data_IF_312058224886
#
_entry.id   IF_312058224886
#
_cell.length_a   1.000
_cell.length_b   1.000
_cell.length_c   1.000
_cell.angle_alpha   90.00
_cell.angle_beta   90.00
_cell.angle_gamma   90.00
#
_symmetry.space_group_name_H-M   'P 1'
#
loop_
_entity.id
_entity.type
_entity.pdbx_description
1 polymer ?
#
# COMPACT_ATOMS: atom_id res chain seq x y z
N UNK A 1 6.51 -3.37 20.37
CA UNK A 1 5.98 -2.61 19.66
C UNK A 1 5.93 -1.18 20.24
N UNK A 2 6.63 -0.17 19.57
CA UNK A 2 6.59 1.04 19.75
C UNK A 2 5.03 2.04 19.00
N UNK A 3 4.47 2.66 19.88
CA UNK A 3 3.72 3.60 19.32
C UNK A 3 4.05 5.41 19.97
N UNK A 4 3.69 5.77 18.49
CA UNK A 4 3.50 7.74 19.00
C UNK A 4 2.26 8.35 17.94
N UNK A 5 1.94 8.90 18.44
CA UNK A 5 0.66 10.03 17.52
C UNK A 5 1.71 11.25 17.46
N UNK A 6 1.15 11.23 15.75
CA UNK A 6 2.07 12.28 14.86
C UNK A 6 1.03 13.03 14.93
N UNK A 7 1.71 14.51 15.40
CA UNK A 7 0.38 15.64 15.27
C UNK A 7 1.04 16.29 13.99
N UNK A 8 0.03 16.14 13.12
CA UNK A 8 0.52 16.95 11.69
C UNK A 8 -0.94 17.98 11.28
N UNK A 9 -0.56 18.65 10.25
CA UNK A 9 -0.91 20.32 10.04
C UNK A 9 -2.54 19.91 9.59
N UNK A 10 -2.78 18.73 8.80
CA UNK A 10 -4.21 18.00 8.47
C UNK A 10 -4.59 17.29 9.80
N UNK A 11 -4.23 16.75 9.82
CA UNK A 11 -5.26 15.38 10.71
C UNK A 11 -3.78 14.41 11.17
N UNK A 12 -3.95 14.23 12.77
CA UNK A 12 -2.95 13.55 13.20
C UNK A 12 -2.95 11.68 13.35
N UNK A 13 -1.83 11.66 12.86
CA UNK A 13 -1.83 9.76 12.85
C UNK A 13 -0.77 9.03 13.61
N UNK A 14 -1.16 8.07 13.93
CA UNK A 14 -0.30 6.85 14.62
C UNK A 14 0.88 6.58 13.94
N UNK A 15 1.78 6.75 14.39
CA UNK A 15 3.58 5.70 13.74
C UNK A 15 3.58 4.56 14.88
N UNK A 16 3.62 3.53 14.42
CA UNK A 16 3.73 2.08 14.97
C UNK A 16 5.22 1.75 14.75
N UNK A 17 6.12 1.37 15.13
CA UNK A 17 7.36 0.89 14.93
C UNK A 17 7.15 -1.13 15.49
N UNK A 18 7.12 -1.33 14.27
CA UNK A 18 6.98 -3.38 14.47
C UNK A 18 7.92 -4.09 14.32
N UNK A 19 8.13 -5.12 14.29
CA UNK A 19 8.87 -6.66 14.06
C UNK A 19 8.35 -7.49 12.98
N UNK A 20 6.68 -7.55 13.61
CA UNK A 20 6.36 -8.41 12.33
C UNK A 20 5.20 -7.48 11.66
N UNK A 21 5.36 -7.14 10.23
CA UNK A 21 4.50 -6.40 9.43
C UNK A 21 3.43 -7.27 8.87
N UNK A 22 3.60 -8.91 8.76
CA UNK A 22 2.38 -10.20 8.16
C UNK A 22 1.43 -9.92 9.24
N UNK A 23 1.49 -9.42 10.60
CA UNK A 23 0.19 -9.90 11.59
C UNK A 23 -0.05 -8.26 12.12
N UNK A 24 0.45 -7.18 11.45
CA UNK A 24 0.36 -5.79 11.68
C UNK A 24 -0.68 -6.36 10.24
N UNK A 25 -0.35 -6.32 9.35
CA UNK A 25 -0.99 -6.15 7.90
C UNK A 25 -2.65 -7.06 8.27
N UNK A 26 -2.32 -8.35 8.90
CA UNK A 26 -3.33 -8.94 8.91
C UNK A 26 -4.24 -8.64 10.21
N UNK A 27 -4.14 -7.55 10.89
CA UNK A 27 -5.27 -6.82 12.04
C UNK A 27 -5.94 -5.85 11.85
N UNK A 28 -5.10 -4.95 10.58
CA UNK A 28 -5.14 -3.74 10.17
C UNK A 28 -6.21 -4.15 8.53
N UNK A 29 -5.60 -4.61 7.64
CA UNK A 29 -6.74 -5.22 6.59
C UNK A 29 -7.90 -5.69 6.80
N UNK A 30 -8.82 -4.99 5.80
CA UNK A 30 -10.49 -5.40 5.74
C UNK A 30 -10.22 -5.74 4.16
N UNK A 31 -11.52 -6.43 4.23
CA UNK A 31 -11.91 -7.35 2.60
C UNK A 31 -11.89 -6.10 1.96
N UNK A 32 -12.27 -5.19 2.03
CA UNK A 32 -12.60 -3.94 1.01
C UNK A 32 -11.56 -3.38 0.56
N UNK A 33 -10.31 -3.43 1.70
CA UNK A 33 -8.83 -2.35 1.13
C UNK A 33 -7.61 -3.46 0.11
N UNK A 34 -7.46 -2.51 -0.31
CA UNK A 34 -6.41 -2.50 -1.75
C UNK A 34 -4.83 -2.65 -0.93
N UNK A 35 -4.45 -3.29 -1.94
CA UNK A 35 -2.56 -3.30 -1.42
C UNK A 35 -1.72 -2.99 -2.79
N UNK A 36 -0.93 -1.83 -2.69
CA UNK A 36 -0.21 -1.56 -3.60
C UNK A 36 1.63 -1.48 -2.78
N UNK A 37 2.27 -2.66 -3.57
CA UNK A 37 3.45 -2.99 -3.22
C UNK A 37 4.54 -3.27 -4.41
N UNK A 38 5.14 -2.55 -3.73
CA UNK A 38 6.61 -2.23 -4.49
C UNK A 38 7.46 -4.14 -4.90
N UNK A 39 7.14 -4.38 -6.32
CA UNK A 39 7.68 -5.77 -6.74
C UNK A 39 9.24 -6.10 -5.81
N UNK A 40 9.81 -5.61 -5.64
CA UNK A 40 10.85 -5.99 -5.00
C UNK A 40 10.82 -6.52 -4.18
N UNK A 41 9.78 -5.40 -2.84
CA UNK A 41 9.43 -5.75 -1.34
C UNK A 41 8.52 -7.13 -1.42
N UNK A 42 7.95 -6.94 -2.64
CA UNK A 42 7.09 -8.13 -2.78
C UNK A 42 7.91 -9.61 -2.66
N UNK A 43 8.77 -9.37 -3.89
CA UNK A 43 9.41 -10.64 -4.27
C UNK A 43 10.51 -10.83 -2.81
N UNK A 44 10.86 -9.93 -1.63
CA UNK A 44 11.71 -10.30 -0.65
C UNK A 44 10.87 -10.90 0.29
N UNK A 45 9.44 -10.94 0.33
CA UNK A 45 8.68 -11.01 1.46
C UNK A 45 7.12 -11.99 0.94
N UNK A 46 7.78 -12.68 -0.12
CA UNK A 46 6.74 -13.33 -0.85
C UNK A 46 5.66 -14.29 0.17
N UNK A 47 6.57 -14.97 0.73
CA UNK A 47 6.20 -16.23 1.56
C UNK A 47 4.86 -15.40 3.05
N UNK A 48 5.47 -14.32 2.98
CA UNK A 48 4.45 -13.20 4.28
C UNK A 48 3.59 -12.54 3.32
N UNK A 49 3.27 -12.32 2.06
CA UNK A 49 2.12 -11.62 1.31
C UNK A 49 1.55 -12.46 1.15
N UNK A 50 1.96 -13.73 0.01
CA UNK A 50 1.11 -14.41 -0.82
C UNK A 50 0.33 -15.14 0.22
N UNK A 51 -1.68 -14.35 -0.14
CA UNK A 51 -2.88 -15.01 0.33
C UNK A 51 -3.38 -14.37 -0.69
N UNK A 52 -4.57 -15.39 -0.70
CA UNK A 52 -5.47 -15.55 -2.04
C UNK A 52 -5.92 -14.53 -1.50
N UNK A 53 -6.71 -13.73 -0.63
CA UNK A 53 -7.43 -12.65 -0.18
C UNK A 53 -6.71 -11.20 -0.47
N UNK A 54 -5.25 -11.15 -0.20
CA UNK A 54 -4.51 -10.24 -0.60
C UNK A 54 -4.59 -9.98 -2.18
N UNK A 55 -4.25 -11.00 -2.56
CA UNK A 55 -3.78 -11.18 -4.46
C UNK A 55 -5.11 -10.74 -5.16
N UNK A 56 -6.41 -11.01 -4.72
CA UNK A 56 -7.03 -10.20 -5.26
C UNK A 56 -7.30 -8.79 -5.89
N UNK A 57 -7.02 -8.18 -4.33
CA UNK A 57 -6.55 -6.74 -4.77
C UNK A 57 -5.25 -6.48 -4.68
N UNK A 58 -4.35 -7.06 -4.96
CA UNK A 58 -3.09 -6.45 -4.81
C UNK A 58 -2.53 -5.82 -6.20
N UNK A 59 -1.99 -4.77 -6.51
CA UNK A 59 -1.08 -3.84 -7.21
C UNK A 59 0.42 -3.75 -7.12
N UNK A 60 1.06 -4.93 -7.95
CA UNK A 60 2.78 -4.58 -8.13
C UNK A 60 2.80 -3.69 -8.59
N UNK A 61 3.88 -2.62 -8.42
CA UNK A 61 4.40 -1.61 -8.83
C UNK A 61 6.02 -1.41 -9.05
N UNK A 62 6.56 -1.13 -10.29
CA UNK A 62 8.37 -1.00 -10.19
C UNK A 62 8.50 -0.05 -9.49
N UNK A 63 8.82 0.76 -8.32
CA UNK A 63 8.87 1.81 -7.78
C UNK A 63 10.55 2.19 -8.02
N UNK A 64 10.21 3.21 -9.08
CA UNK A 64 11.76 3.67 -9.60
C UNK A 64 10.93 5.37 -10.11
N UNK A 65 11.89 6.28 -10.01
CA UNK A 65 11.72 7.91 -9.63
C UNK A 65 10.17 8.48 -11.27
N UNK A 66 10.32 7.26 -12.03
CA UNK A 66 10.00 7.23 -13.36
C UNK A 66 8.77 6.84 -13.33
N UNK A 67 8.06 6.29 -12.13
CA UNK A 67 7.05 5.48 -11.97
C UNK A 67 5.82 6.71 -10.96
N UNK A 68 6.68 7.91 -10.74
CA UNK A 68 5.82 9.34 -9.90
C UNK A 68 5.36 10.08 -11.73
N UNK A 69 5.48 9.56 -12.37
CA UNK A 69 4.90 10.47 -13.86
C UNK A 69 3.85 10.35 -13.77
N UNK A 70 3.06 10.67 -13.93
CA UNK A 70 1.01 10.69 -14.28
C UNK A 70 0.90 9.82 -15.12
N UNK A 71 1.74 9.38 -16.52
CA UNK A 71 1.68 8.40 -17.06
C UNK A 71 1.41 6.62 -16.57
N UNK A 72 2.51 6.83 -15.43
CA UNK A 72 2.80 5.69 -14.22
C UNK A 72 1.77 5.18 -13.54
N UNK A 73 0.79 6.74 -12.96
CA UNK A 73 0.27 6.53 -11.75
C UNK A 73 -1.50 6.58 -12.60
N UNK A 74 -1.20 6.43 -14.50
CA UNK A 74 -2.54 6.47 -14.54
C UNK A 74 -2.90 5.02 -14.40
N UNK A 75 -1.88 3.67 -15.13
CA UNK A 75 -2.32 2.31 -14.99
C UNK A 75 -2.07 1.97 -13.60
N UNK A 76 -1.72 2.63 -12.88
CA UNK A 76 -2.18 2.08 -11.30
C UNK A 76 -3.67 2.81 -10.72
N UNK A 77 -4.36 4.06 -11.14
CA UNK A 77 -5.21 4.02 -11.37
C UNK A 77 -6.46 3.70 -12.42
N UNK A 78 -5.89 2.86 -13.22
CA UNK A 78 -6.78 2.05 -14.46
C UNK A 78 -7.34 0.34 -13.56
N UNK A 79 -5.93 0.00 -13.10
CA UNK A 79 -6.09 -1.08 -12.10
C UNK A 79 -6.90 -1.06 -10.95
N UNK A 80 -7.20 0.11 -10.34
CA UNK A 80 -8.08 0.35 -8.96
C UNK A 80 -9.04 0.00 -9.60
N UNK A 81 -9.98 1.00 -10.82
CA UNK A 81 -10.90 1.17 -11.14
C UNK A 81 -11.93 -0.45 -12.04
N UNK A 82 -10.82 -1.15 -12.22
CA UNK A 82 -10.84 -2.39 -12.75
C UNK A 82 -11.27 -3.43 -11.88
N UNK A 83 -10.43 -3.25 -10.76
CA UNK A 83 -10.83 -3.99 -9.55
C UNK A 83 -12.01 -3.55 -8.70
N UNK A 84 -12.75 -2.35 -9.20
CA UNK A 84 -13.55 -1.38 -8.58
C UNK A 84 -13.77 -0.80 -7.11
N UNK A 85 -12.30 -0.43 -7.20
CA UNK A 85 -12.23 0.95 -6.16
C UNK A 85 -13.43 1.72 -5.33
N UNK A 86 -13.26 1.99 -4.64
CA UNK A 86 -14.53 3.11 -4.09
C UNK A 86 -13.79 4.02 -2.86
N UNK A 87 -14.60 4.55 -2.73
CA UNK A 87 -14.09 6.10 -1.61
C UNK A 87 -14.20 5.86 -0.47
N UNK A 88 -14.55 4.47 -0.18
CA UNK A 88 -15.04 3.68 1.35
C UNK A 88 -14.07 2.80 1.50
N UNK A 89 -12.90 2.48 0.61
CA UNK A 89 -11.92 1.36 0.57
C UNK A 89 -10.68 2.04 1.49
N UNK A 90 -9.89 1.45 2.11
CA UNK A 90 -8.58 1.76 2.00
C UNK A 90 -7.33 1.38 1.40
N UNK A 91 -6.51 2.49 0.81
CA UNK A 91 -5.22 1.89 -0.07
C UNK A 91 -4.00 1.91 0.98
N UNK A 92 -3.35 0.57 0.76
CA UNK A 92 -2.46 0.48 1.52
C UNK A 92 -0.85 0.32 1.26
N UNK A 93 -0.05 1.00 0.86
CA UNK A 93 1.00 1.29 0.47
C UNK A 93 2.62 0.29 1.16
N UNK A 94 2.77 -1.06 0.14
CA UNK A 94 3.87 -1.74 1.71
C UNK A 94 4.90 -1.31 0.44
N UNK A 95 6.22 -0.48 0.80
CA UNK A 95 7.41 -0.53 -0.17
C UNK A 95 8.13 0.57 0.80
N UNK A 96 9.19 1.56 -0.25
CA UNK A 96 9.95 2.76 -0.03
C UNK A 96 9.02 4.18 -0.15
N UNK A 97 9.68 5.44 -0.02
CA UNK A 97 9.25 6.33 -0.08
C UNK A 97 8.53 6.43 -1.89
N UNK A 98 9.25 5.63 -2.70
CA UNK A 98 8.53 5.99 -4.22
C UNK A 98 6.90 5.35 -4.33
N UNK A 99 7.07 4.18 -3.39
CA UNK A 99 5.30 3.81 -3.27
C UNK A 99 4.21 4.39 -2.20
N UNK A 100 5.28 5.17 -1.72
CA UNK A 100 4.06 6.10 -1.20
C UNK A 100 3.78 7.23 -1.60
N UNK A 101 4.52 8.24 -2.23
CA UNK A 101 4.29 8.82 -3.35
C UNK A 101 3.41 8.48 -4.31
N UNK A 102 3.35 7.39 -4.89
CA UNK A 102 2.76 6.47 -5.55
C UNK A 102 1.32 6.58 -5.31
N UNK A 103 1.08 6.03 -3.91
CA UNK A 103 0.16 5.81 -3.45
C UNK A 103 -1.00 6.91 -3.03
N UNK A 104 0.07 8.24 -2.28
CA UNK A 104 -0.79 8.91 -2.24
C UNK A 104 -1.27 9.75 -3.13
N UNK A 105 -0.70 9.77 -4.70
CA UNK A 105 -1.08 10.42 -5.66
C UNK A 105 -2.23 9.76 -6.40
N UNK A 106 -2.58 8.74 -6.25
CA UNK A 106 -3.86 7.74 -6.63
C UNK A 106 -5.31 7.70 -5.92
#
# INVERSE_FOLDING_TARGET
MYKMEIRSSLRNYNLSIIEDFKLVLEEVYNENDFLIIDEKVYNLFEDKIENPIWNAKLIKINALETTKSYLALAEVLEQLIEKGFKKDNTLIAIGGGITQDVTAFT
#
